data_IF_664503008112
#
_entry.id   IF_664503008112
#
_cell.length_a   1.000
_cell.length_b   1.000
_cell.length_c   1.000
_cell.angle_alpha   90.00
_cell.angle_beta   90.00
_cell.angle_gamma   90.00
#
_symmetry.space_group_name_H-M   'P 1'
#
loop_
_entity.id
_entity.type
_entity.pdbx_description
1 polymer ?
#
# COMPACT_ATOMS: atom_id res chain seq x y z
N UNK A 1 23.93 60.62 -12.67
CA UNK A 1 22.37 59.91 -12.76
C UNK A 1 23.08 58.74 -13.23
N UNK A 2 23.15 57.84 -11.78
CA UNK A 2 23.43 56.16 -12.03
C UNK A 2 22.06 55.42 -12.20
N UNK A 3 22.11 54.62 -13.64
CA UNK A 3 21.16 53.96 -13.41
C UNK A 3 21.45 52.75 -12.70
N UNK A 4 19.94 52.31 -11.05
CA UNK A 4 19.94 50.85 -10.62
C UNK A 4 19.70 50.34 -11.99
N UNK A 5 20.56 48.92 -11.73
CA UNK A 5 19.87 47.66 -12.30
C UNK A 5 18.72 47.03 -11.48
N UNK A 6 17.65 46.73 -12.38
CA UNK A 6 16.90 46.25 -11.52
C UNK A 6 17.04 44.51 -10.97
N UNK A 7 16.48 43.71 -10.20
CA UNK A 7 16.99 42.58 -9.85
C UNK A 7 16.47 41.31 -11.25
N UNK A 8 17.08 40.59 -11.29
CA UNK A 8 16.90 39.33 -11.87
C UNK A 8 15.49 38.89 -11.27
N UNK A 9 14.92 37.93 -11.89
CA UNK A 9 13.90 37.05 -11.73
C UNK A 9 14.45 36.04 -11.10
N UNK A 10 14.39 35.82 -9.35
CA UNK A 10 14.98 34.10 -8.41
C UNK A 10 14.28 33.34 -9.92
N UNK A 11 15.19 32.28 -9.84
CA UNK A 11 14.25 31.33 -10.51
C UNK A 11 13.74 30.15 -9.56
N UNK A 12 12.89 29.69 -9.53
CA UNK A 12 11.87 28.94 -8.43
C UNK A 12 12.63 28.09 -8.46
N UNK A 13 13.33 27.25 -7.30
CA UNK A 13 13.48 25.91 -7.65
C UNK A 13 12.51 25.04 -8.24
N UNK A 14 13.07 23.83 -8.56
CA UNK A 14 12.26 22.94 -9.42
C UNK A 14 11.32 22.31 -7.90
N UNK A 15 10.33 22.33 -7.97
CA UNK A 15 9.65 21.48 -6.89
C UNK A 15 9.78 20.37 -6.81
N UNK A 16 10.29 19.75 -6.11
CA UNK A 16 10.26 18.32 -5.95
C UNK A 16 9.58 17.06 -6.44
N UNK A 17 9.75 16.24 -7.15
CA UNK A 17 8.74 15.27 -7.86
C UNK A 17 7.72 14.81 -6.66
N UNK A 18 6.68 14.87 -6.99
CA UNK A 18 5.28 13.92 -6.21
C UNK A 18 5.45 12.20 -6.29
N UNK A 19 6.03 12.10 -5.05
CA UNK A 19 6.01 10.78 -4.53
C UNK A 19 5.30 9.68 -4.55
N UNK A 20 4.92 8.47 -5.29
CA UNK A 20 3.59 8.05 -5.02
C UNK A 20 4.43 6.52 -4.59
N UNK A 21 3.84 6.03 -3.56
CA UNK A 21 4.04 4.57 -3.18
C UNK A 21 2.13 3.98 -3.79
N UNK A 22 2.52 2.94 -4.97
CA UNK A 22 1.49 1.73 -5.21
C UNK A 22 1.76 0.65 -3.87
N UNK A 23 1.26 0.86 -3.06
CA UNK A 23 0.87 -0.75 -2.32
C UNK A 23 -0.35 -2.08 -2.17
N UNK A 24 0.45 -3.03 -2.08
CA UNK A 24 -0.55 -4.01 -2.45
C UNK A 24 -0.50 -4.98 -1.05
N UNK A 25 -2.07 -4.89 -0.28
CA UNK A 25 -1.90 -5.83 0.77
C UNK A 25 -2.10 -7.03 -0.13
N UNK A 26 -1.41 -8.01 0.23
CA UNK A 26 -1.05 -9.48 -0.25
C UNK A 26 -1.76 -10.55 0.98
N UNK A 27 -3.14 -10.63 1.10
CA UNK A 27 -4.05 -10.72 1.55
C UNK A 27 -5.07 -12.22 1.25
N UNK A 28 -5.47 -13.31 1.27
CA UNK A 28 -7.17 -14.36 1.16
C UNK A 28 -7.98 -13.27 0.33
N UNK A 29 -8.69 -13.72 -0.48
CA UNK A 29 -9.72 -12.55 -1.10
C UNK A 29 -10.40 -12.32 -0.31
N UNK A 30 -10.37 -10.99 0.20
CA UNK A 30 -12.02 -10.19 0.49
C UNK A 30 -12.19 -10.12 2.00
N UNK A 31 -11.44 -10.48 2.81
CA UNK A 31 -11.46 -10.72 4.32
C UNK A 31 -12.46 -9.64 4.83
N UNK A 32 -13.29 -10.42 5.91
CA UNK A 32 -13.51 -11.49 6.44
C UNK A 32 -14.44 -12.63 5.29
N UNK A 33 -14.80 -12.30 3.95
CA UNK A 33 -16.10 -12.91 3.46
C UNK A 33 -15.49 -13.70 2.73
N UNK A 34 -14.64 -14.05 1.95
CA UNK A 34 -14.01 -14.88 1.30
C UNK A 34 -12.23 -15.69 1.81
N UNK A 35 -11.91 -15.73 3.44
CA UNK A 35 -10.64 -15.55 3.86
C UNK A 35 -10.20 -16.84 3.69
N UNK A 36 -11.00 -17.77 3.07
CA UNK A 36 -10.39 -18.94 2.53
C UNK A 36 -10.13 -19.43 0.80
N UNK A 37 -10.24 -18.59 0.38
CA UNK A 37 -9.59 -18.32 -1.36
C UNK A 37 -8.23 -17.56 -1.17
N UNK A 38 -7.72 -17.57 -2.68
CA UNK A 38 -6.38 -17.40 -2.73
C UNK A 38 -6.58 -17.01 -4.45
N UNK A 39 -7.72 -16.69 -4.91
CA UNK A 39 -7.98 -16.60 -6.18
C UNK A 39 -7.47 -15.39 -6.95
N UNK A 40 -7.18 -14.24 -5.87
CA UNK A 40 -6.40 -13.24 -6.09
C UNK A 40 -4.99 -13.28 -6.60
N UNK A 41 -4.26 -13.93 -5.33
CA UNK A 41 -3.24 -14.43 -5.29
C UNK A 41 -2.40 -15.31 -6.71
N UNK A 42 -3.16 -16.24 -7.04
CA UNK A 42 -3.48 -17.59 -7.52
C UNK A 42 -3.26 -16.34 -9.32
N UNK A 43 -4.52 -15.94 -9.55
CA UNK A 43 -4.96 -14.64 -10.50
C UNK A 43 -4.76 -13.43 -10.59
N UNK A 44 -4.93 -12.84 -9.82
CA UNK A 44 -5.06 -11.38 -9.87
C UNK A 44 -3.35 -10.98 -9.61
N UNK A 45 -2.39 -11.44 -8.77
CA UNK A 45 -1.25 -10.93 -8.71
C UNK A 45 -0.75 -11.26 -9.79
N UNK A 46 -0.25 -12.14 -10.83
CA UNK A 46 0.32 -12.03 -12.30
C UNK A 46 -0.13 -11.05 -12.86
N UNK A 47 -0.94 -10.68 -12.95
CA UNK A 47 -1.79 -9.79 -13.64
C UNK A 47 -1.30 -8.01 -13.31
N UNK A 48 -1.10 -8.03 -12.37
CA UNK A 48 -0.74 -6.67 -11.28
C UNK A 48 1.06 -6.81 -11.34
N UNK A 49 1.66 -7.99 -11.54
CA UNK A 49 3.58 -7.96 -11.62
C UNK A 49 3.16 -7.48 -13.37
N UNK A 50 2.42 -8.29 -14.16
CA UNK A 50 2.65 -7.34 -15.49
C UNK A 50 2.55 -5.98 -15.79
N UNK A 51 1.60 -5.24 -15.17
CA UNK A 51 1.12 -4.28 -15.51
C UNK A 51 1.79 -3.61 -14.84
N UNK A 52 2.99 -3.64 -13.46
CA UNK A 52 3.75 -2.87 -12.77
C UNK A 52 4.55 -2.97 -13.77
N UNK A 53 5.40 -4.64 -14.47
CA UNK A 53 6.63 -4.53 -15.31
C UNK A 53 6.13 -3.42 -16.70
N UNK A 54 5.02 -3.67 -17.37
CA UNK A 54 4.69 -2.65 -18.53
C UNK A 54 4.97 -1.65 -18.12
N UNK A 55 4.36 -0.98 -17.10
CA UNK A 55 4.42 0.66 -16.75
C UNK A 55 5.75 0.92 -15.47
N UNK A 56 6.69 0.28 -15.21
CA UNK A 56 7.99 0.32 -14.76
C UNK A 56 7.84 0.56 -13.17
N UNK A 57 6.81 0.08 -12.40
CA UNK A 57 6.15 0.74 -10.82
C UNK A 57 7.25 -0.52 -10.10
N UNK A 58 7.27 0.16 -9.24
CA UNK A 58 8.29 -0.75 -8.12
C UNK A 58 6.87 -0.80 -6.86
N UNK A 59 6.49 -1.55 -6.49
CA UNK A 59 5.17 -1.58 -5.29
C UNK A 59 5.68 -2.26 -3.97
N UNK A 60 5.13 -1.63 -3.06
CA UNK A 60 5.76 -3.27 -1.84
C UNK A 60 4.22 -3.75 -1.85
N UNK A 61 4.37 -4.98 -1.57
CA UNK A 61 3.38 -6.01 -1.00
C UNK A 61 3.51 -5.98 0.07
N UNK A 62 2.26 -5.61 1.07
CA UNK A 62 2.16 -6.03 2.48
C UNK A 62 1.69 -7.50 2.70
N UNK A 63 2.38 -8.46 2.87
CA UNK A 63 2.37 -9.66 2.71
C UNK A 63 1.53 -10.92 4.11
N UNK A 64 0.80 -11.40 4.40
CA UNK A 64 0.58 -12.06 5.36
C UNK A 64 1.53 -13.13 5.67
N UNK A 65 1.66 -13.45 6.45
CA UNK A 65 2.36 -14.91 6.75
C UNK A 65 1.98 -15.92 6.09
N UNK A 66 0.57 -16.24 6.02
CA UNK A 66 -0.18 -17.47 5.46
C UNK A 66 -0.29 -17.31 4.16
N UNK A 67 -0.50 -16.42 3.95
CA UNK A 67 0.00 -16.24 2.18
C UNK A 67 1.44 -16.87 1.88
N UNK A 68 2.42 -16.13 2.61
CA UNK A 68 3.86 -16.53 2.20
C UNK A 68 3.85 -18.13 2.60
N UNK A 69 3.43 -18.53 3.10
CA UNK A 69 3.47 -20.09 3.07
C UNK A 69 2.49 -20.41 2.50
N UNK A 70 1.76 -20.38 2.32
CA UNK A 70 0.78 -21.25 0.89
C UNK A 70 1.13 -21.11 -0.37
N UNK A 71 1.21 -19.82 -0.82
CA UNK A 71 2.25 -19.36 -2.14
C UNK A 71 3.61 -18.48 -2.15
N UNK A 72 4.41 -19.74 -1.65
CA UNK A 72 6.20 -19.43 -1.75
C UNK A 72 6.73 -18.92 -3.09
N UNK A 73 6.04 -19.30 -3.84
CA UNK A 73 6.56 -19.22 -5.16
C UNK A 73 5.51 -17.41 -6.07
N UNK A 74 4.45 -17.39 -5.21
CA UNK A 74 3.99 -15.64 -5.97
C UNK A 74 5.17 -14.73 -5.03
N UNK A 75 5.35 -15.10 -3.48
CA UNK A 75 6.39 -14.09 -2.92
C UNK A 75 7.63 -14.00 -3.68
N UNK A 76 8.42 -15.11 -4.33
CA UNK A 76 9.71 -15.36 -4.89
C UNK A 76 9.06 -14.32 -6.49
N UNK A 77 8.46 -14.66 -7.42
CA UNK A 77 7.79 -13.41 -8.17
C UNK A 77 7.87 -12.56 -7.85
N UNK A 78 7.32 -11.46 -6.89
CA UNK A 78 7.36 -10.21 -6.71
C UNK A 78 8.64 -9.98 -6.41
N UNK A 79 9.60 -10.36 -5.41
CA UNK A 79 10.99 -9.58 -5.24
C UNK A 79 11.51 -10.24 -6.69
N UNK A 80 11.37 -11.31 -7.26
CA UNK A 80 12.55 -11.60 -8.46
C UNK A 80 12.29 -10.39 -9.34
N UNK A 81 10.99 -9.49 -9.56
CA UNK A 81 10.82 -8.46 -10.06
C UNK A 81 11.14 -6.53 -9.71
N UNK A 82 11.83 -7.19 -8.53
CA UNK A 82 12.60 -6.29 -7.67
C UNK A 82 10.84 -5.43 -6.74
N UNK A 83 10.13 -5.79 -6.72
CA UNK A 83 9.27 -5.29 -5.51
C UNK A 83 9.56 -5.05 -3.82
N UNK A 84 9.22 -4.49 -3.19
CA UNK A 84 9.63 -4.37 -1.77
C UNK A 84 8.66 -5.79 -1.20
N UNK A 85 9.14 -6.47 0.00
CA UNK A 85 8.41 -7.33 0.97
C UNK A 85 8.02 -6.60 2.16
N UNK A 86 6.91 -6.33 2.15
CA UNK A 86 6.04 -5.83 3.84
C UNK A 86 5.50 -6.57 4.48
N UNK A 87 5.20 -6.42 6.01
CA UNK A 87 4.52 -7.36 6.66
C UNK A 87 3.06 -6.99 6.80
N UNK A 88 2.31 -7.80 6.66
CA UNK A 88 0.69 -7.61 6.61
C UNK A 88 0.11 -8.39 8.30
N UNK A 89 0.90 -9.12 9.14
CA UNK A 89 0.42 -9.76 10.24
C UNK A 89 0.62 -11.71 9.98
N UNK A 90 -0.05 -12.36 10.84
CA UNK A 90 0.14 -14.15 10.49
C UNK A 90 -0.96 -13.54 9.78
N UNK A 91 -2.10 -13.87 9.89
CA UNK A 91 -3.31 -13.90 8.81
C UNK A 91 -3.90 -12.68 9.52
N UNK A 92 -4.86 -12.00 8.53
CA UNK A 92 -5.70 -10.96 8.45
C UNK A 92 -6.46 -10.86 9.55
N UNK A 93 -5.83 -10.78 10.72
CA UNK A 93 -7.08 -10.48 11.77
C UNK A 93 -6.63 -8.83 12.25
N UNK A 94 -7.28 -8.24 12.85
CA UNK A 94 -7.44 -6.97 13.40
C UNK A 94 -6.96 -6.94 14.47
N UNK A 95 -5.48 -6.08 14.71
CA UNK A 95 -4.95 -5.66 15.82
C UNK A 95 -5.29 -5.12 16.64
N UNK A 96 -6.77 -4.27 16.47
CA UNK A 96 -7.77 -3.87 17.32
C UNK A 96 -8.69 -4.90 18.38
N UNK A 97 -8.34 -6.12 18.07
CA UNK A 97 -9.72 -7.32 18.87
C UNK A 97 -8.16 -7.75 19.34
N UNK A 98 -7.21 -7.97 19.59
CA UNK A 98 -5.78 -8.72 20.26
C UNK A 98 -5.56 -8.11 21.38
N UNK A 99 -5.24 -8.64 22.35
CA UNK A 99 -3.77 -8.29 23.90
C UNK A 99 -2.72 -7.98 23.00
N UNK A 100 -1.84 -7.13 23.98
CA UNK A 100 -0.56 -6.91 23.69
C UNK A 100 0.10 -8.13 23.28
N UNK A 101 0.05 -9.41 24.32
CA UNK A 101 0.90 -10.52 24.08
C UNK A 101 0.79 -11.75 22.37
N UNK A 102 -0.58 -11.19 22.19
CA UNK A 102 -1.03 -11.85 20.64
C UNK A 102 -0.97 -10.89 19.67
N UNK A 103 -0.68 -9.62 19.91
CA UNK A 103 -0.42 -8.78 18.73
C UNK A 103 1.26 -8.35 19.07
N UNK A 104 2.35 -8.70 19.82
CA UNK A 104 3.26 -9.50 19.74
C UNK A 104 3.89 -10.72 19.16
N UNK A 105 2.88 -11.74 19.55
CA UNK A 105 3.24 -12.69 18.78
C UNK A 105 2.75 -12.80 17.20
N UNK A 106 1.72 -11.92 16.76
CA UNK A 106 1.81 -11.62 15.41
C UNK A 106 2.26 -11.48 14.35
N UNK A 107 2.91 -10.39 15.23
CA UNK A 107 4.25 -9.33 14.75
C UNK A 107 5.63 -10.29 14.71
N UNK A 108 5.88 -10.97 15.51
CA UNK A 108 7.24 -11.68 16.02
C UNK A 108 7.26 -12.80 14.46
N UNK A 109 6.31 -13.00 14.51
CA UNK A 109 5.48 -14.64 14.04
C UNK A 109 5.63 -14.46 12.49
N UNK A 110 5.38 -13.40 11.94
CA UNK A 110 5.16 -12.89 10.77
C UNK A 110 6.60 -12.15 9.99
N UNK A 111 7.25 -11.48 10.80
CA UNK A 111 8.94 -11.23 10.81
C UNK A 111 9.51 -12.82 10.19
N UNK A 112 9.30 -14.16 10.98
CA UNK A 112 10.21 -15.30 11.30
C UNK A 112 9.89 -15.84 9.83
N UNK A 113 8.72 -15.95 9.52
CA UNK A 113 8.14 -16.81 7.57
C UNK A 113 8.52 -15.81 7.11
N UNK A 114 8.31 -14.44 6.74
CA UNK A 114 8.36 -13.22 6.00
C UNK A 114 10.12 -12.64 6.03
N UNK A 115 11.22 -13.00 6.76
CA UNK A 115 12.35 -12.76 6.71
C UNK A 115 13.26 -14.36 6.26
N UNK A 116 12.42 -15.27 5.67
CA UNK A 116 12.72 -16.28 4.78
C UNK A 116 13.04 -16.02 3.65
N UNK A 117 12.17 -15.13 3.54
CA UNK A 117 12.01 -14.40 1.45
C UNK A 117 13.10 -13.23 1.06
N UNK A 118 13.34 -12.08 2.73
CA UNK A 118 14.22 -11.21 2.49
C UNK A 118 14.08 -10.68 3.52
N UNK A 119 14.89 -9.03 3.56
CA UNK A 119 14.47 -8.53 4.34
C UNK A 119 13.08 -7.52 4.22
N UNK A 120 12.42 -7.36 5.68
CA UNK A 120 11.18 -6.95 6.13
C UNK A 120 11.71 -5.64 6.86
N UNK A 121 11.12 -4.31 6.17
CA UNK A 121 11.14 -3.25 7.46
C UNK A 121 9.86 -2.25 7.29
N UNK A 122 8.84 -2.68 6.54
CA UNK A 122 7.75 -2.44 6.11
C UNK A 122 6.61 -2.83 7.20
N UNK A 123 5.75 -2.35 7.97
CA UNK A 123 4.29 -2.90 8.61
C UNK A 123 3.40 -2.10 8.00
N UNK A 124 2.42 -2.93 7.26
CA UNK A 124 0.75 -2.46 7.44
C UNK A 124 0.07 -3.48 8.07
N UNK A 125 -0.96 -3.07 9.54
CA UNK A 125 -1.95 -3.76 10.02
C UNK A 125 -3.08 -4.22 9.08
N UNK A 126 -3.91 -5.19 9.54
CA UNK A 126 -4.93 -5.48 8.71
C UNK A 126 -6.18 -4.48 9.13
N UNK A 127 -6.92 -4.67 8.35
CA UNK A 127 -8.03 -3.39 7.62
C UNK A 127 -7.54 -1.77 8.27
N UNK A 128 -6.51 -1.50 7.78
CA UNK A 128 -5.85 -0.33 8.92
C UNK A 128 -5.99 0.37 10.33
N UNK A 129 -5.80 -1.01 11.26
CA UNK A 129 -6.62 -1.02 12.53
C UNK A 129 -5.64 -1.46 13.49
N UNK A 130 -4.54 -0.21 14.29
CA UNK A 130 -3.42 -0.77 14.65
C UNK A 130 -3.86 0.48 15.93
N UNK A 131 -3.82 0.12 17.13
CA UNK A 131 -3.52 0.46 17.95
C UNK A 131 -2.48 1.27 18.40
N UNK A 132 -2.42 2.56 18.77
CA UNK A 132 -1.27 3.68 19.34
C UNK A 132 -0.20 2.80 20.25
N UNK A 133 -1.14 2.23 21.26
CA UNK A 133 -0.44 1.57 22.35
C UNK A 133 0.75 0.16 21.95
N UNK A 134 0.40 -0.43 20.35
CA UNK A 134 1.08 -1.11 20.16
C UNK A 134 1.98 -1.00 19.24
N UNK A 135 2.89 0.69 18.98
CA UNK A 135 3.30 0.85 18.02
C UNK A 135 4.77 0.83 18.83
N UNK A 136 4.79 0.89 20.24
CA UNK A 136 6.74 0.01 20.25
C UNK A 136 7.17 -1.22 20.11
N UNK A 137 5.49 -2.31 19.82
CA UNK A 137 6.18 -3.50 19.37
C UNK A 137 7.04 -3.83 18.02
N UNK A 138 6.63 -2.42 17.44
CA UNK A 138 7.19 -2.69 15.62
C UNK A 138 8.17 -1.87 16.14
N UNK A 139 8.81 -0.88 16.74
CA UNK A 139 9.80 -0.46 16.98
C UNK A 139 10.99 -1.81 17.77
N UNK A 140 10.63 -2.21 18.95
CA UNK A 140 11.10 -3.48 19.37
C UNK A 140 11.43 -4.98 17.91
N UNK A 141 10.70 -5.10 17.81
CA UNK A 141 10.54 -5.87 16.22
C UNK A 141 11.47 -5.03 15.12
N UNK A 142 12.27 -3.68 15.06
CA UNK A 142 12.55 -3.36 14.35
C UNK A 142 12.70 -3.12 12.88
N UNK A 143 11.09 -2.80 12.80
CA UNK A 143 10.01 -2.29 11.75
C UNK A 143 11.01 -0.75 11.72
N UNK A 144 11.33 0.01 9.99
CA UNK A 144 11.49 1.17 9.95
C UNK A 144 10.01 1.78 9.54
N UNK A 145 9.20 1.15 9.14
CA UNK A 145 7.86 2.20 8.54
C UNK A 145 6.72 1.25 9.11
N UNK A 146 5.80 2.46 9.31
CA UNK A 146 4.14 1.87 9.26
C UNK A 146 3.46 2.68 8.63
N UNK A 147 2.34 1.74 7.37
CA UNK A 147 1.75 2.26 6.90
C UNK A 147 -0.15 1.87 7.40
N UNK A 148 -0.06 1.71 8.75
CA UNK A 148 -1.53 1.17 9.38
C UNK A 148 -2.50 2.30 9.40
N UNK A 149 -2.39 3.88 9.27
CA UNK A 149 -2.94 4.98 8.95
C UNK A 149 -3.79 4.96 7.80
N UNK A 150 -4.68 5.54 8.11
CA UNK A 150 -5.44 6.06 6.75
C UNK A 150 -6.16 7.59 6.86
N UNK A 151 -5.38 8.53 5.96
CA UNK A 151 -5.81 9.69 6.08
C UNK A 151 -7.53 10.29 6.12
N UNK A 152 -7.95 9.32 5.04
CA UNK A 152 -9.61 9.64 4.45
C UNK A 152 -10.54 8.40 5.66
N UNK A 153 -9.91 7.94 6.95
CA UNK A 153 -10.85 7.85 7.37
C UNK A 153 -10.99 8.59 9.08
N UNK A 154 -12.57 8.76 9.25
CA UNK A 154 -12.62 9.69 10.47
C UNK A 154 -11.98 9.42 11.78
N UNK A 155 -11.38 8.33 11.31
CA UNK A 155 -10.57 8.16 12.97
C UNK A 155 -9.39 8.59 12.62
N UNK A 156 -8.88 8.80 11.70
CA UNK A 156 -7.51 9.34 11.84
C UNK A 156 -7.01 10.70 12.49
N UNK A 157 -6.16 10.50 12.98
CA UNK A 157 -5.32 11.43 14.17
C UNK A 157 -3.69 10.87 14.00
N UNK A 158 -2.74 12.16 13.06
CA UNK A 158 -1.99 12.67 13.14
C UNK A 158 -1.10 11.96 14.39
N UNK A 159 -0.32 10.95 14.20
CA UNK A 159 0.78 9.98 15.19
C UNK A 159 0.96 11.43 16.57
N UNK A 160 0.94 10.91 17.51
CA UNK A 160 1.32 12.49 18.70
C UNK A 160 2.52 11.47 19.69
N UNK A 161 3.30 10.61 19.32
CA UNK A 161 4.31 10.00 19.89
C UNK A 161 5.23 10.28 19.29
N UNK A 162 6.29 10.49 20.18
CA UNK A 162 7.95 10.30 19.44
C UNK A 162 8.16 8.89 19.24
N UNK A 163 8.56 8.58 18.23
CA UNK A 163 8.97 7.22 17.39
C UNK A 163 9.78 7.55 16.80
N UNK A 164 10.42 6.76 16.47
CA UNK A 164 11.41 6.14 15.55
C UNK A 164 11.33 5.62 14.47
N UNK A 165 9.56 4.83 14.32
CA UNK A 165 9.17 4.42 13.70
C UNK A 165 8.57 5.97 12.40
N UNK A 166 9.14 5.72 11.04
CA UNK A 166 8.36 6.67 10.31
C UNK A 166 6.89 6.54 10.01
N UNK A 167 5.97 6.99 10.10
CA UNK A 167 4.62 6.64 9.73
C UNK A 167 3.69 7.40 8.77
N UNK A 168 3.63 6.47 7.94
CA UNK A 168 3.08 7.15 5.98
C UNK A 168 1.72 6.32 6.21
N UNK A 169 0.82 7.22 6.12
CA UNK A 169 -0.72 6.86 6.31
C UNK A 169 -1.32 6.96 4.25
N UNK A 170 -2.22 5.72 4.14
CA UNK A 170 -2.73 5.55 2.91
C UNK A 170 -3.26 6.77 2.95
N UNK A 171 -3.48 7.26 1.55
CA UNK A 171 -4.26 8.64 1.16
C UNK A 171 -5.78 8.08 0.90
N UNK A 172 -6.08 7.13 -0.07
CA UNK A 172 -7.38 6.70 -0.20
C UNK A 172 -7.70 5.27 -0.09
N UNK A 173 -9.24 4.72 -0.33
CA UNK A 173 -9.21 3.62 -0.22
C UNK A 173 -9.16 3.18 -1.81
N UNK A 174 -9.27 1.96 -1.86
CA UNK A 174 -8.82 1.28 -3.16
C UNK A 174 -10.34 1.24 -3.85
N UNK A 175 -11.24 1.39 -3.28
CA UNK A 175 -12.53 1.50 -4.16
C UNK A 175 -12.56 2.60 -4.68
N UNK A 176 -12.33 4.13 -4.85
CA UNK A 176 -12.20 4.92 -5.10
C UNK A 176 -11.08 4.55 -6.50
N UNK A 177 -10.25 3.94 -6.52
CA UNK A 177 -9.13 3.79 -7.98
C UNK A 177 -9.65 3.12 -8.69
N UNK A 178 -11.36 2.38 -8.87
CA UNK A 178 -12.01 1.83 -9.45
C UNK A 178 -13.21 2.47 -10.18
N UNK A 179 -13.53 3.72 -9.83
CA UNK A 179 -14.48 4.31 -9.91
C UNK A 179 -14.13 4.79 -11.41
N UNK A 180 -15.43 5.60 -12.28
CA UNK A 180 -15.09 6.03 -13.52
C UNK A 180 -14.26 7.59 -13.31
N UNK A 181 -12.64 7.66 -13.97
CA UNK A 181 -12.10 8.70 -14.07
C UNK A 181 -12.96 10.07 -14.38
N UNK A 182 -13.50 10.54 -14.49
CA UNK A 182 -14.66 11.84 -14.33
C UNK A 182 -14.90 12.05 -12.86
N UNK A 183 -15.02 10.82 -12.37
CA UNK A 183 -14.97 10.99 -10.59
C UNK A 183 -13.96 10.94 -9.74
N UNK A 184 -13.17 10.10 -10.28
CA UNK A 184 -11.76 9.58 -9.31
C UNK A 184 -10.68 10.66 -9.53
N UNK A 185 -10.36 11.40 -11.11
CA UNK A 185 -9.22 11.85 -11.10
C UNK A 185 -9.28 13.43 -10.36
N UNK A 186 -10.52 14.25 -10.38
CA UNK A 186 -10.64 15.08 -9.42
C UNK A 186 -9.84 14.90 -8.00
N UNK A 187 -10.42 13.52 -7.51
CA UNK A 187 -9.95 13.73 -6.17
C UNK A 187 -8.34 13.24 -6.17
N UNK A 188 -7.48 12.27 -7.24
CA UNK A 188 -6.11 11.99 -7.01
C UNK A 188 -5.47 13.62 -7.44
N UNK A 189 -6.20 14.08 -7.82
CA UNK A 189 -5.40 15.80 -8.35
C UNK A 189 -5.02 16.33 -6.64
N UNK A 190 -6.09 16.12 -5.53
CA UNK A 190 -5.56 16.88 -4.06
C UNK A 190 -4.79 16.43 -3.58
N UNK A 191 -4.38 15.41 -4.03
CA UNK A 191 -3.22 14.38 -2.94
C UNK A 191 -1.91 14.94 -2.84
N UNK A 192 -1.26 15.07 -2.00
CA UNK A 192 -0.13 15.75 -1.95
C UNK A 192 1.25 15.01 -1.06
N UNK A 193 2.34 15.48 -1.47
CA UNK A 193 3.75 14.23 -1.34
C UNK A 193 3.24 14.04 0.56
N UNK A 194 3.79 12.57 0.58
CA UNK A 194 4.00 11.39 0.13
C UNK A 194 2.31 10.79 -0.55
N UNK A 195 2.27 10.14 -1.48
CA UNK A 195 0.69 9.90 -2.06
C UNK A 195 1.15 8.19 -1.66
N UNK A 196 0.43 7.34 -1.13
CA UNK A 196 0.41 6.04 -0.44
C UNK A 196 -1.03 5.55 -1.18
N UNK A 197 -1.58 4.57 -2.22
CA UNK A 197 -2.34 4.22 -2.52
C UNK A 197 -2.42 2.42 -2.38
N UNK A 198 -3.09 2.08 -1.92
CA UNK A 198 -3.64 0.32 -1.86
C UNK A 198 -4.77 -0.19 -2.88
N UNK A 199 -3.91 -1.56 -3.65
CA UNK A 199 -5.25 -2.08 -4.01
C UNK A 199 -4.96 -3.52 -3.20
N UNK A 200 -5.99 -4.73 -3.76
CA UNK A 200 -5.52 -6.15 -3.81
C UNK A 200 -5.62 -6.80 -4.62
N UNK A 201 -4.84 -7.82 -4.75
CA UNK A 201 -4.96 -8.88 -5.55
C UNK A 201 -6.71 -9.51 -6.10
N UNK A 202 -7.37 -9.69 -5.15
CA UNK A 202 -8.52 -10.34 -5.55
C UNK A 202 -9.14 -8.85 -5.84
N UNK A 203 -9.25 -7.38 -6.24
CA UNK A 203 -9.99 -6.90 -7.00
C UNK A 203 -9.43 -7.00 -8.64
N UNK A 204 -8.86 -7.85 -8.78
CA UNK A 204 -8.41 -7.97 -10.30
C UNK A 204 -8.89 -9.31 -10.79
N UNK A 205 -9.48 -10.12 -9.92
CA UNK A 205 -10.23 -11.25 -10.38
C UNK A 205 -12.14 -10.89 -10.45
N UNK A 206 -12.26 -11.26 -11.62
CA UNK A 206 -14.16 -10.97 -11.42
C UNK A 206 -14.87 -11.38 -10.28
N UNK A 207 -15.17 -10.53 -9.45
CA UNK A 207 -15.88 -10.48 -8.30
C UNK A 207 -17.71 -10.33 -8.34
N UNK A 208 -17.71 -9.81 -9.33
CA UNK A 208 -18.80 -8.81 -9.77
C UNK A 208 -20.35 -9.57 -8.97
N UNK A 209 -20.50 -10.98 -9.51
CA UNK A 209 -21.45 -12.09 -8.81
C UNK A 209 -21.14 -12.38 -7.70
N UNK A 210 -20.17 -12.55 -7.12
CA UNK A 210 -19.85 -12.80 -5.73
C UNK A 210 -21.16 -11.70 -4.74
N UNK A 211 -21.43 -12.66 -3.81
CA UNK A 211 -22.68 -12.24 -2.76
C UNK A 211 -21.32 -11.32 -1.44
N UNK A 212 -21.44 -10.39 -2.16
CA UNK A 212 -20.07 -9.75 -0.98
C UNK A 212 -20.53 -8.11 -0.80
N UNK A 213 -20.15 -7.82 -0.13
CA UNK A 213 -20.34 -5.93 0.23
C UNK A 213 -20.31 -5.49 -1.61
N UNK A 214 -20.49 -4.09 -1.63
CA UNK A 214 -20.52 -3.69 -3.17
C UNK A 214 -19.30 -3.27 -2.72
N UNK A 215 -18.71 -2.32 -2.05
CA UNK A 215 -17.52 -1.64 -2.61
C UNK A 215 -16.04 -2.72 -2.69
N UNK A 216 -16.59 -4.51 -2.35
CA UNK A 216 -15.22 -5.60 -2.37
C UNK A 216 -15.72 -5.78 -3.72
N UNK A 217 -16.93 -6.05 -4.20
CA UNK A 217 -17.19 -6.73 -5.79
C UNK A 217 -17.18 -5.58 -6.71
N UNK A 218 -17.13 -4.23 -6.85
CA UNK A 218 -17.75 -3.20 -7.60
C UNK A 218 -16.36 -3.23 -8.44
N UNK A 219 -16.55 -3.10 -9.91
CA UNK A 219 -15.72 -2.97 -10.73
C UNK A 219 -14.61 -3.82 -10.94
N UNK A 220 -14.56 -4.91 -10.10
CA UNK A 220 -13.38 -5.97 -9.98
C UNK A 220 -13.04 -6.52 -11.16
N UNK A 221 -11.92 -7.39 -11.63
CA UNK A 221 -11.28 -7.48 -12.72
C UNK A 221 -10.73 -7.07 -13.99
N UNK A 222 -10.84 -7.14 -15.32
CA UNK A 222 -10.83 -6.18 -16.45
C UNK A 222 -10.91 -4.60 -16.15
N UNK A 223 -12.11 -4.22 -15.38
CA UNK A 223 -12.17 -2.64 -15.28
C UNK A 223 -11.10 -2.58 -14.01
N UNK A 224 -11.19 -3.07 -13.27
CA UNK A 224 -10.00 -2.77 -12.25
C UNK A 224 -8.64 -2.80 -12.50
N UNK A 225 -8.07 -3.52 -13.43
CA UNK A 225 -7.04 -3.62 -14.18
C UNK A 225 -6.66 -2.40 -15.05
N UNK A 226 -7.52 -2.13 -15.68
CA UNK A 226 -7.65 -1.21 -16.16
C UNK A 226 -7.70 0.51 -16.07
N UNK A 227 -8.89 0.76 -14.63
CA UNK A 227 -8.42 1.85 -14.16
C UNK A 227 -6.96 1.52 -13.09
N UNK A 228 -6.35 0.92 -12.92
CA UNK A 228 -5.20 1.15 -11.92
C UNK A 228 -3.87 1.22 -12.69
N UNK A 229 -3.99 1.19 -14.13
CA UNK A 229 -3.16 1.54 -15.17
C UNK A 229 -3.55 2.98 -15.86
N UNK A 230 -4.59 2.98 -16.07
CA UNK A 230 -4.87 4.68 -16.33
C UNK A 230 -4.42 5.59 -14.69
N UNK A 231 -5.18 5.22 -13.36
CA UNK A 231 -3.96 5.71 -12.68
C UNK A 231 -2.34 5.67 -12.94
N UNK A 232 -1.84 5.13 -12.45
CA UNK A 232 -0.13 5.27 -12.65
C UNK A 232 -0.30 6.18 -14.27
N UNK A 233 -0.79 6.14 -15.50
CA UNK A 233 -0.38 7.26 -16.06
C UNK A 233 -0.70 8.32 -15.99
N UNK A 234 -1.63 8.28 -15.00
CA UNK A 234 -2.52 10.16 -14.66
C UNK A 234 -1.33 10.88 -13.72
N UNK A 235 -1.13 9.81 -13.13
CA UNK A 235 0.68 10.49 -12.21
C UNK A 235 1.58 10.60 -12.87
N UNK A 236 1.93 9.58 -13.64
CA UNK A 236 3.53 9.72 -14.65
C UNK A 236 2.97 11.28 -15.49
N UNK A 237 2.34 11.07 -16.34
CA UNK A 237 1.93 12.72 -17.18
C UNK A 237 2.06 13.77 -16.44
N UNK A 238 1.78 13.79 -14.58
CA UNK A 238 2.03 15.07 -13.66
C UNK A 238 3.42 14.97 -12.79
N UNK A 239 4.29 14.01 -13.53
CA UNK A 239 6.06 14.22 -13.74
C UNK A 239 6.33 13.43 -12.37
N UNK A 240 5.60 12.44 -11.58
CA UNK A 240 5.07 11.67 -10.58
C UNK A 240 6.60 10.70 -10.20
N UNK A 241 7.44 10.16 -9.35
CA UNK A 241 7.88 9.33 -9.22
C UNK A 241 7.45 8.30 -7.97
N UNK A 242 7.71 6.89 -8.80
CA UNK A 242 7.09 5.65 -8.34
C UNK A 242 8.07 5.13 -7.37
N UNK A 243 7.50 4.95 -6.22
CA UNK A 243 8.66 4.49 -5.00
C UNK A 243 8.44 3.34 -4.56
N UNK A 244 8.90 2.73 -3.92
CA UNK A 244 8.35 1.75 -2.56
C UNK A 244 8.27 2.52 -1.31
N UNK A 245 7.56 1.78 -0.03
CA UNK A 245 7.65 2.44 0.66
C UNK A 245 9.02 2.24 1.74
N UNK A 246 10.15 1.39 1.37
CA UNK A 246 11.06 1.46 2.19
C UNK A 246 11.52 3.16 1.71
N UNK A 247 11.46 3.54 0.36
CA UNK A 247 12.35 4.12 -0.16
C UNK A 247 11.49 5.50 0.45
N UNK A 248 10.43 5.93 0.77
CA UNK A 248 9.95 6.54 1.41
C UNK A 248 10.10 7.04 2.67
N UNK A 249 10.61 6.41 3.58
CA UNK A 249 11.63 6.57 4.96
C UNK A 249 12.76 6.64 5.09
N UNK A 250 13.47 6.68 3.51
CA UNK A 250 14.95 6.70 3.33
C UNK A 250 15.02 8.18 3.60
#
# INVERSE_FOLDING_TARGET
MTRQAAPSPSRSRPSSPLRVALTVDFEPDCPPYLSSTFRGIEHGAPRLLELFADTGVRATYFTTSEVAERHPASVRALLHEGHELGCHGVTHTAFDRMDEATARWEIEQSLRVLGTFGPVSSFRAPYLRFPEAYVPLLEQAGFALDSSLAKYKRSYRAPRRPTTLVRIPASMTSSVLRLPAFVRDPWLATLRDPVVLFVHPWEFVDLTRERLRYDCRFRTGDVALRCLREVIQSFARRGAEFVTMRELAA
#
